data_IF_312414780533
#
_entry.id   IF_312414780533
#
_cell.length_a   1.000
_cell.length_b   1.000
_cell.length_c   1.000
_cell.angle_alpha   90.00
_cell.angle_beta   90.00
_cell.angle_gamma   90.00
#
_symmetry.space_group_name_H-M   'P 1'
#
loop_
_entity.id
_entity.type
_entity.pdbx_description
1 polymer ?
#
# COMPACT_ATOMS: atom_id res chain seq x y z
N UNK A 1 -26.40 10.65 37.93
CA UNK A 1 -26.06 10.32 36.47
C UNK A 1 -25.40 9.13 36.21
N UNK A 2 -26.22 8.24 35.54
CA UNK A 2 -25.75 7.06 35.14
C UNK A 2 -24.93 6.98 33.86
N UNK A 3 -23.49 6.72 33.92
CA UNK A 3 -22.86 6.60 32.76
C UNK A 3 -23.30 5.44 31.81
N UNK A 4 -23.76 5.73 30.76
CA UNK A 4 -23.56 4.83 29.74
C UNK A 4 -22.79 4.01 29.52
N UNK A 5 -22.45 2.32 29.48
CA UNK A 5 -21.65 1.94 28.79
C UNK A 5 -21.92 1.54 27.87
N UNK A 6 -21.44 1.82 26.67
CA UNK A 6 -22.21 1.36 25.23
C UNK A 6 -20.79 0.93 24.76
N UNK A 7 -20.84 -0.66 25.05
CA UNK A 7 -19.99 -1.68 24.42
C UNK A 7 -19.97 -2.12 22.72
N UNK A 8 -20.02 -0.87 22.31
CA UNK A 8 -19.96 -0.72 20.89
C UNK A 8 -19.03 0.03 20.39
N UNK A 9 -18.52 1.22 21.19
CA UNK A 9 -18.14 2.42 20.58
C UNK A 9 -16.91 1.96 20.19
N UNK A 10 -15.83 1.12 21.01
CA UNK A 10 -14.69 0.65 20.73
C UNK A 10 -14.52 0.28 18.71
N UNK A 11 -13.58 0.59 18.47
CA UNK A 11 -13.69 0.23 16.92
C UNK A 11 -12.84 -1.10 17.14
N UNK A 12 -13.18 -2.00 17.05
CA UNK A 12 -12.63 -3.58 16.51
C UNK A 12 -11.73 -3.35 15.18
N UNK A 13 -10.01 -3.75 15.76
CA UNK A 13 -9.14 -3.75 14.41
C UNK A 13 -9.09 -4.96 14.35
N UNK A 14 -9.75 -5.10 13.06
CA UNK A 14 -9.77 -6.31 12.34
C UNK A 14 -8.01 -6.51 11.46
N UNK A 15 -7.44 -7.12 11.65
CA UNK A 15 -6.14 -7.67 11.06
C UNK A 15 -6.77 -7.51 9.58
N UNK A 16 -5.21 -6.74 9.05
CA UNK A 16 -5.20 -6.74 7.58
C UNK A 16 -4.99 -8.05 6.98
N UNK A 17 -5.85 -8.80 5.59
CA UNK A 17 -5.50 -9.77 5.27
C UNK A 17 -4.56 -9.54 3.99
N UNK A 18 -3.92 -10.68 3.17
CA UNK A 18 -3.08 -9.89 2.20
C UNK A 18 -3.49 -9.99 0.94
N UNK A 19 -5.17 -9.79 0.78
CA UNK A 19 -5.63 -9.43 -0.22
C UNK A 19 -6.53 -8.42 0.22
N UNK A 20 -7.33 -7.07 -1.42
CA UNK A 20 -7.98 -6.26 -0.96
C UNK A 20 -9.09 -6.18 -2.40
N UNK A 21 -9.82 -6.79 -2.04
CA UNK A 21 -10.96 -6.43 -2.68
C UNK A 21 -11.79 -5.29 -3.00
N UNK A 22 -11.33 -4.65 -4.58
CA UNK A 22 -11.79 -3.46 -4.48
C UNK A 22 -13.40 -2.88 -5.12
N UNK A 23 -14.12 -4.34 -5.41
CA UNK A 23 -15.23 -4.65 -6.18
C UNK A 23 -16.61 -3.62 -5.67
N UNK A 24 -16.16 -3.27 -4.12
CA UNK A 24 -16.91 -2.80 -3.16
C UNK A 24 -17.00 -1.00 -2.99
N UNK A 25 -15.64 -0.81 -3.50
CA UNK A 25 -14.92 0.36 -3.15
C UNK A 25 -15.08 1.48 -4.79
N UNK A 26 -15.60 2.90 -3.62
CA UNK A 26 -15.29 3.75 -4.92
C UNK A 26 -13.72 3.99 -5.46
N UNK A 27 -13.95 4.47 -6.90
CA UNK A 27 -12.63 4.83 -7.62
C UNK A 27 -12.21 5.90 -6.70
N UNK A 28 -13.13 6.85 -6.30
CA UNK A 28 -12.73 7.90 -5.26
C UNK A 28 -11.84 8.00 -4.05
N UNK A 29 -11.76 6.44 -3.58
CA UNK A 29 -11.26 6.26 -2.18
C UNK A 29 -9.86 5.43 -2.19
N UNK A 30 -9.53 5.26 -3.60
CA UNK A 30 -8.52 4.51 -4.12
C UNK A 30 -7.29 4.92 -3.65
N UNK A 31 -7.09 6.58 -3.35
CA UNK A 31 -6.02 7.68 -3.51
C UNK A 31 -5.57 7.44 -1.93
N UNK A 32 -6.78 7.38 -0.82
CA UNK A 32 -6.44 7.10 0.23
C UNK A 32 -6.44 5.72 1.07
N UNK A 33 -7.22 4.93 0.69
CA UNK A 33 -7.63 3.45 1.07
C UNK A 33 -6.28 2.61 0.88
N UNK A 34 -5.48 2.41 -0.80
CA UNK A 34 -4.67 2.15 -0.83
C UNK A 34 -3.35 2.28 -0.64
N UNK A 35 -2.88 3.58 -0.50
CA UNK A 35 -1.35 3.73 0.62
C UNK A 35 -2.03 3.09 2.05
N UNK A 36 -3.06 3.60 2.31
CA UNK A 36 -3.30 2.78 4.05
C UNK A 36 -3.46 1.29 4.13
N UNK A 37 -3.76 1.03 3.13
CA UNK A 37 -3.66 -0.81 2.96
C UNK A 37 -2.34 -1.57 2.85
N UNK A 38 -1.34 -0.68 1.70
CA UNK A 38 -0.05 -0.74 1.69
C UNK A 38 0.22 -0.86 3.37
N UNK A 39 0.06 0.12 3.64
CA UNK A 39 1.21 0.79 4.92
C UNK A 39 0.67 -0.35 5.75
N UNK A 40 -0.53 -1.10 6.05
CA UNK A 40 -1.19 -2.23 7.11
C UNK A 40 -0.37 -3.38 6.75
N UNK A 41 0.00 -3.69 5.26
CA UNK A 41 0.56 -5.01 5.34
C UNK A 41 1.94 -5.14 5.62
N UNK A 42 2.56 -3.82 5.07
CA UNK A 42 3.60 -3.79 5.66
C UNK A 42 4.11 -3.63 7.09
N UNK A 43 3.42 -3.46 7.94
CA UNK A 43 3.54 -3.37 9.69
C UNK A 43 3.20 -4.55 9.70
N UNK A 44 2.25 -5.41 9.06
CA UNK A 44 1.79 -7.04 9.19
C UNK A 44 2.50 -7.74 8.43
N UNK A 45 3.40 -7.36 8.39
CA UNK A 45 5.13 -8.50 7.44
C UNK A 45 4.74 -9.20 6.47
N UNK A 46 3.40 -8.91 5.59
CA UNK A 46 3.32 -9.27 4.22
C UNK A 46 3.75 -9.08 2.80
N UNK A 47 4.96 -9.93 2.72
CA UNK A 47 5.83 -9.56 1.56
C UNK A 47 5.27 -9.24 0.00
N UNK A 48 4.07 -9.82 0.13
CA UNK A 48 3.11 -10.04 -1.41
C UNK A 48 1.70 -10.04 -0.83
N UNK A 49 1.08 -8.72 -1.62
CA UNK A 49 -0.64 -8.80 -1.73
C UNK A 49 -1.12 -8.94 -2.65
N UNK A 50 -2.49 -9.15 -2.76
CA UNK A 50 -3.12 -9.58 -4.07
C UNK A 50 -4.38 -8.69 -3.83
N UNK A 51 -4.06 -7.44 -5.01
CA UNK A 51 -5.39 -6.31 -5.88
C UNK A 51 -6.12 -6.87 -6.04
N UNK A 52 -7.71 -7.01 -6.19
CA UNK A 52 -8.67 -7.45 -7.11
C UNK A 52 -9.56 -6.29 -7.65
N UNK A 53 -9.21 -5.42 -8.45
CA UNK A 53 -10.08 -4.48 -9.23
C UNK A 53 -10.87 -5.23 -10.61
N UNK A 54 -11.15 -6.31 -10.63
CA UNK A 54 -12.03 -6.79 -11.53
C UNK A 54 -11.25 -6.34 -12.74
N UNK A 55 -12.17 -7.33 -13.93
CA UNK A 55 -12.11 -7.03 -15.53
C UNK A 55 -12.22 -5.88 -16.15
N UNK A 56 -13.35 -5.39 -15.80
CA UNK A 56 -13.87 -4.67 -15.67
C UNK A 56 -13.75 -3.66 -17.53
N UNK A 57 -13.75 -2.61 -17.73
CA UNK A 57 -12.70 -1.64 -18.65
C UNK A 57 -11.55 -1.30 -18.53
N UNK A 58 -11.35 -1.69 -17.93
CA UNK A 58 -9.42 -1.76 -17.29
C UNK A 58 -8.92 0.12 -16.26
N UNK A 59 -10.37 0.60 -16.24
CA UNK A 59 -9.54 1.80 -15.76
C UNK A 59 -9.83 1.68 -14.29
N UNK A 60 -10.03 1.15 -13.17
CA UNK A 60 -10.02 0.49 -11.99
C UNK A 60 -8.73 0.16 -12.09
N UNK A 61 -8.10 -0.63 -13.05
CA UNK A 61 -6.27 -1.60 -13.26
C UNK A 61 -5.66 -0.20 -13.28
N UNK A 62 -5.90 0.76 -14.11
CA UNK A 62 -5.05 1.66 -14.53
C UNK A 62 -4.87 2.93 -13.72
N UNK A 63 -5.87 3.05 -12.76
CA UNK A 63 -5.99 3.80 -11.55
C UNK A 63 -4.92 3.11 -10.18
N UNK A 64 -4.96 1.91 -10.20
CA UNK A 64 -3.96 0.93 -9.09
C UNK A 64 -2.75 0.92 -9.41
N UNK A 65 -2.38 0.83 -10.77
CA UNK A 65 -1.47 0.89 -11.65
C UNK A 65 -0.85 1.92 -11.04
N UNK A 66 -1.20 3.02 -11.50
CA UNK A 66 -0.65 4.30 -11.51
C UNK A 66 -0.37 4.80 -9.97
N UNK A 67 -0.88 4.42 -9.24
CA UNK A 67 -0.82 4.83 -7.43
C UNK A 67 0.23 3.80 -6.89
N UNK A 68 0.53 2.30 -7.05
CA UNK A 68 1.33 1.55 -7.22
C UNK A 68 2.61 2.01 -7.73
N UNK A 69 2.84 2.19 -8.88
CA UNK A 69 3.83 3.28 -9.30
C UNK A 69 4.40 3.78 -8.70
N UNK A 70 3.79 4.99 -8.00
CA UNK A 70 4.13 5.67 -7.24
C UNK A 70 4.66 5.92 -5.42
N UNK A 71 4.65 4.31 -5.42
CA UNK A 71 4.57 3.95 -3.40
C UNK A 71 6.14 3.21 -3.45
N UNK A 72 6.41 4.30 -2.67
CA UNK A 72 7.86 3.77 -2.05
C UNK A 72 7.56 2.37 -1.34
N UNK A 73 6.37 2.15 -1.03
CA UNK A 73 6.06 0.60 -0.23
C UNK A 73 6.38 -0.46 -1.05
N UNK A 74 6.44 -0.31 -2.31
CA UNK A 74 6.43 -1.26 -3.65
C UNK A 74 7.56 -1.66 -4.05
N UNK A 75 7.75 -2.75 -4.45
CA UNK A 75 9.47 -2.95 -5.11
C UNK A 75 8.75 -3.47 -6.30
N UNK A 76 7.70 -4.03 -6.61
CA UNK A 76 7.10 -4.98 -7.94
C UNK A 76 5.99 -4.89 -7.61
N UNK A 77 4.92 -5.14 -8.66
CA UNK A 77 3.87 -5.17 -9.29
C UNK A 77 4.01 -5.83 -10.81
N UNK A 78 2.20 -6.79 -10.66
CA UNK A 78 2.63 -7.74 -12.11
C UNK A 78 0.91 -8.06 -12.16
N UNK A 79 0.87 -8.37 -13.38
CA UNK A 79 -0.92 -8.56 -13.00
C UNK A 79 -1.03 -10.15 -13.02
N UNK A 80 -1.80 -10.50 -12.37
CA UNK A 80 -2.54 -11.82 -12.11
C UNK A 80 -2.08 -13.39 -13.04
N UNK A 81 -1.67 -14.04 -13.11
CA UNK A 81 -1.39 -14.97 -14.03
C UNK A 81 -3.43 -15.45 -13.80
N UNK A 82 -3.27 -17.06 -14.70
CA UNK A 82 -4.62 -17.41 -14.95
C UNK A 82 -5.45 -18.49 -13.68
N UNK A 83 -4.60 -18.29 -13.13
CA UNK A 83 -4.92 -18.91 -11.21
C UNK A 83 -4.99 -18.09 -10.29
N UNK A 84 -4.54 -16.82 -10.23
CA UNK A 84 -5.08 -16.32 -9.69
C UNK A 84 -5.81 -14.98 -9.71
N UNK A 85 -6.75 -15.00 -10.46
CA UNK A 85 -7.84 -14.09 -10.98
C UNK A 85 -7.22 -12.98 -12.18
N UNK A 86 -6.51 -13.90 -12.66
CA UNK A 86 -6.02 -13.77 -14.23
C UNK A 86 -5.90 -12.57 -14.37
N UNK A 87 -6.62 -11.23 -15.58
CA UNK A 87 -6.08 -9.85 -15.61
C UNK A 87 -7.10 -8.77 -14.88
N UNK A 88 -8.07 -9.75 -14.30
CA UNK A 88 -9.05 -9.13 -12.97
C UNK A 88 -7.83 -8.50 -11.91
N UNK A 89 -6.92 -9.31 -11.62
CA UNK A 89 -5.86 -8.86 -10.08
C UNK A 89 -4.78 -8.35 -10.41
N UNK A 90 -4.07 -7.76 -9.31
CA UNK A 90 -2.22 -6.95 -9.33
C UNK A 90 -2.11 -7.88 -8.36
N UNK A 91 -0.78 -8.73 -8.74
CA UNK A 91 0.22 -8.86 -7.53
C UNK A 91 1.03 -8.06 -7.33
N UNK A 92 1.50 -7.77 -5.78
CA UNK A 92 2.01 -6.35 -5.06
C UNK A 92 3.25 -7.34 -4.78
N UNK A 93 4.20 -6.89 -4.62
CA UNK A 93 5.49 -7.33 -3.74
C UNK A 93 5.95 -5.97 -2.79
N UNK A 94 5.95 -6.14 -1.87
CA UNK A 94 6.04 -5.15 -0.76
C UNK A 94 7.54 -4.79 -0.37
N UNK A 95 7.91 -4.00 0.48
CA UNK A 95 9.39 -3.49 0.77
C UNK A 95 8.60 -3.98 2.75
N UNK A 96 8.85 -4.70 2.79
CA UNK A 96 8.63 -5.64 4.37
C UNK A 96 10.02 -5.42 4.76
N UNK A 97 9.92 -4.70 6.30
CA UNK A 97 11.24 -5.36 7.05
C UNK A 97 11.17 -6.64 7.59
N UNK A 98 11.42 -7.68 6.61
CA UNK A 98 11.77 -8.90 7.01
C UNK A 98 12.92 -9.26 7.97
N UNK A 99 13.01 -10.08 9.49
CA UNK A 99 14.54 -10.01 10.04
C UNK A 99 15.15 -11.34 9.24
N UNK A 100 14.23 -11.53 7.65
CA UNK A 100 15.03 -12.66 7.14
C UNK A 100 15.89 -12.34 5.71
N UNK A 101 16.87 -13.09 5.40
CA UNK A 101 18.38 -12.72 4.51
C UNK A 101 18.13 -12.19 3.05
N UNK A 102 16.77 -11.77 2.90
CA UNK A 102 16.32 -12.37 1.25
C UNK A 102 16.16 -10.12 0.95
N UNK A 103 15.88 -9.03 1.53
CA UNK A 103 15.98 -7.93 1.66
C UNK A 103 17.08 -6.90 1.22
N UNK A 104 18.14 -7.67 0.54
CA UNK A 104 19.40 -6.94 0.24
C UNK A 104 18.99 -5.46 -0.69
N UNK A 105 18.13 -5.73 -1.72
CA UNK A 105 17.45 -4.86 -2.89
C UNK A 105 17.08 -3.06 -2.04
N UNK A 106 15.98 -3.96 -0.95
CA UNK A 106 15.12 -2.61 -0.56
C UNK A 106 16.68 -1.75 0.39
N UNK A 107 17.29 -2.77 1.25
CA UNK A 107 18.03 -1.98 2.22
C UNK A 107 19.05 -0.83 0.84
N UNK A 108 19.49 -1.07 -0.27
CA UNK A 108 20.00 -0.35 -0.93
C UNK A 108 18.85 0.74 -1.67
N UNK A 109 17.50 0.53 -2.26
CA UNK A 109 16.75 1.43 -2.21
C UNK A 109 16.32 2.58 -1.23
N UNK A 110 16.12 2.49 0.25
CA UNK A 110 15.91 3.53 0.68
C UNK A 110 17.47 3.87 1.64
N UNK A 111 18.86 3.13 1.45
CA UNK A 111 19.57 4.26 1.31
C UNK A 111 20.02 5.30 0.01
N UNK A 112 19.75 4.48 -0.85
CA UNK A 112 19.96 5.75 -2.35
C UNK A 112 18.89 7.09 -2.28
N UNK A 113 17.67 6.68 -1.65
CA UNK A 113 16.75 7.53 -1.29
C UNK A 113 16.86 8.59 -0.17
N UNK A 114 17.91 7.98 0.67
CA UNK A 114 18.08 9.09 1.29
C UNK A 114 19.65 9.48 1.09
N UNK A 115 20.23 9.21 0.35
CA UNK A 115 21.02 9.67 -0.35
C UNK A 115 21.03 10.89 -1.46
N UNK A 116 19.91 10.63 -1.91
CA UNK A 116 19.16 11.53 -3.34
C UNK A 116 18.47 12.56 -2.27
N UNK A 117 18.11 12.39 -0.93
CA UNK A 117 17.05 13.47 -0.43
C UNK A 117 17.68 14.17 0.57
N UNK A 118 19.43 14.66 0.63
CA UNK A 118 20.17 15.45 1.77
C UNK A 118 20.42 16.86 0.29
N UNK A 119 19.73 16.36 -0.70
CA UNK A 119 19.77 17.62 -1.56
C UNK A 119 18.66 19.30 -1.25
N UNK A 120 17.63 18.44 -0.92
CA UNK A 120 16.26 19.48 -0.89
C UNK A 120 15.89 20.56 0.17
N UNK A 121 16.95 20.53 1.70
CA UNK A 121 16.49 21.60 2.44
C UNK A 121 17.43 22.32 2.70
N UNK A 122 17.57 23.13 1.07
CA UNK A 122 17.88 24.76 1.43
C UNK A 122 16.58 25.59 1.79
N UNK A 123 17.31 26.34 3.36
CA UNK A 123 16.55 26.81 4.24
C UNK A 123 15.44 28.04 3.05
N UNK A 124 14.32 28.39 3.81
CA UNK A 124 13.41 29.64 3.74
C UNK A 124 14.00 30.34 5.47
N UNK A 125 15.03 31.60 4.64
CA UNK A 125 14.97 32.80 5.77
C UNK A 125 15.45 33.92 4.84
N UNK A 126 14.78 35.21 4.89
CA UNK A 126 13.17 35.63 5.90
C UNK A 126 13.66 37.26 5.13
N UNK A 127 12.23 37.24 4.27
CA UNK A 127 11.68 39.19 4.00
C UNK A 127 12.01 39.96 5.28
N UNK A 128 12.68 41.21 5.01
CA UNK A 128 12.31 41.96 5.78
C UNK A 128 12.69 43.45 5.33
#
# INVERSE_FOLDING_TARGET
>A
MNVVDTPFDEPVRVPVGPELDLHTFSPRDLGVLLPAYLEACVASGYPEVRIVHGKGTGALRASVHALLARSPLVVSYWQAGDMAGSWGATLVRLAVLSRDSGDECLQKKLRQEREAGVAAKGGAKNEK
#
